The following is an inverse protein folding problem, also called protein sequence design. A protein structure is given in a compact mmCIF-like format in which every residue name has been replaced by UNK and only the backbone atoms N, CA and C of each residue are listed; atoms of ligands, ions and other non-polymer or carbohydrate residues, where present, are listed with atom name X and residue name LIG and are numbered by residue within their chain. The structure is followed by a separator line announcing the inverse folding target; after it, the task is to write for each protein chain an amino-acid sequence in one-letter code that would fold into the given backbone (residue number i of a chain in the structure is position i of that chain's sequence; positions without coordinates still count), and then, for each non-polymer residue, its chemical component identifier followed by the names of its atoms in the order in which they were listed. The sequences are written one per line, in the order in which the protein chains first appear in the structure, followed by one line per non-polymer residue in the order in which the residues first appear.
data_IF_278196600264
#
_entry.id   IF_278196600264
#
_cell.length_a   1.000
_cell.length_b   1.000
_cell.length_c   1.000
_cell.angle_alpha   90.00
_cell.angle_beta   90.00
_cell.angle_gamma   90.00
#
_symmetry.space_group_name_H-M   'P 1'
#
loop_
_entity.id
_entity.type
_entity.pdbx_description
1 polymer ?
#
# COMPACT_ATOMS: atom_id res chain seq x y z
N UNK A 1 33.09 8.81 21.15
CA UNK A 1 33.21 7.20 20.78
C UNK A 1 31.78 7.00 21.11
N UNK A 2 31.31 6.82 22.69
CA UNK A 2 30.11 6.37 23.18
C UNK A 2 28.95 6.69 22.48
N UNK A 3 28.65 8.70 22.28
CA UNK A 3 27.88 8.67 21.26
C UNK A 3 27.52 8.41 19.87
N UNK A 4 28.80 8.51 19.32
CA UNK A 4 28.83 7.92 17.91
C UNK A 4 28.31 6.18 17.96
N UNK A 5 28.75 5.19 18.80
CA UNK A 5 28.13 4.21 18.70
C UNK A 5 26.89 3.73 18.99
N UNK A 6 26.24 4.55 20.14
CA UNK A 6 24.50 4.95 20.34
C UNK A 6 23.44 5.06 19.47
N UNK A 7 24.17 5.62 18.53
CA UNK A 7 23.64 6.99 17.12
C UNK A 7 23.75 5.70 16.08
N UNK A 8 24.64 5.16 15.72
CA UNK A 8 24.76 4.41 14.90
C UNK A 8 24.10 2.58 15.16
N UNK A 9 23.84 2.58 16.42
CA UNK A 9 22.61 1.38 16.90
C UNK A 9 21.48 1.40 16.79
N UNK A 10 21.40 3.11 16.99
CA UNK A 10 19.77 3.91 16.60
C UNK A 10 19.21 3.80 15.17
N UNK A 11 20.34 4.08 14.11
CA UNK A 11 20.10 4.06 12.98
C UNK A 11 20.07 2.95 12.37
N UNK A 12 20.79 1.54 12.89
CA UNK A 12 20.62 0.28 12.54
C UNK A 12 19.18 -0.57 12.68
N UNK A 13 18.64 0.04 14.21
CA UNK A 13 17.31 -0.28 14.52
C UNK A 13 16.22 0.26 13.77
N UNK A 14 16.57 1.58 13.29
CA UNK A 14 15.03 2.54 12.56
C UNK A 14 15.62 1.61 11.22
N UNK A 15 16.63 1.33 10.26
CA UNK A 15 16.77 0.62 9.38
C UNK A 15 15.96 -0.71 9.28
N UNK A 16 16.15 -1.58 10.44
CA UNK A 16 15.62 -2.89 10.45
C UNK A 16 13.95 -2.53 10.27
N UNK A 17 13.15 -1.33 11.16
CA UNK A 17 12.06 -1.44 11.42
C UNK A 17 11.17 -0.73 10.01
N UNK A 18 12.22 0.23 9.49
CA UNK A 18 11.84 0.51 8.40
C UNK A 18 11.92 -0.88 6.87
N UNK A 19 12.99 -1.68 6.85
CA UNK A 19 12.74 -2.56 6.28
C UNK A 19 11.71 -3.48 6.50
N UNK A 20 11.28 -3.60 7.42
CA UNK A 20 10.16 -4.59 8.15
C UNK A 20 8.73 -4.21 7.70
N UNK A 21 8.65 -2.76 7.70
CA UNK A 21 7.10 -1.99 7.27
C UNK A 21 7.19 -2.17 5.77
N UNK A 22 8.32 -1.81 4.81
CA UNK A 22 8.34 -2.06 3.82
C UNK A 22 7.87 -3.20 3.20
N UNK A 23 8.71 -4.27 3.74
CA UNK A 23 8.24 -5.94 3.00
C UNK A 23 6.41 -6.45 3.18
N UNK A 24 6.48 -5.59 4.98
CA UNK A 24 5.06 -6.44 5.21
C UNK A 24 4.07 -5.55 4.39
N UNK A 25 4.31 -4.15 4.01
CA UNK A 25 2.96 -3.23 3.30
C UNK A 25 2.89 -3.66 1.94
N UNK A 26 3.82 -4.35 0.84
CA UNK A 26 4.50 -4.87 -0.47
C UNK A 26 3.64 -5.88 -0.19
N UNK A 27 4.02 -7.09 0.65
CA UNK A 27 3.08 -7.83 1.03
C UNK A 27 1.52 -8.07 1.04
N UNK A 28 1.48 -6.92 1.45
CA UNK A 28 0.03 -6.50 2.17
C UNK A 28 -0.93 -6.32 0.41
N UNK A 29 -0.44 -5.20 -0.16
CA UNK A 29 -0.60 -4.67 -1.26
C UNK A 29 -0.67 -5.59 -2.32
N UNK A 30 -0.40 -6.49 -2.46
CA UNK A 30 0.03 -7.81 -3.40
C UNK A 30 -1.01 -8.82 -3.19
N UNK A 31 -1.25 -9.17 -1.84
CA UNK A 31 -2.41 -9.96 -1.44
C UNK A 31 -3.73 -9.42 -1.47
N UNK A 32 -4.10 -8.70 -1.18
CA UNK A 32 -5.34 -7.24 -1.40
C UNK A 32 -5.53 -7.30 -3.25
N UNK A 33 -4.39 -7.18 -4.28
CA UNK A 33 -4.70 -7.01 -5.42
C UNK A 33 -4.96 -8.69 -6.17
N UNK A 34 -4.16 -9.31 -5.93
CA UNK A 34 -4.40 -11.27 -5.69
C UNK A 34 -6.02 -11.00 -5.52
N UNK A 35 -6.40 -10.87 -4.24
CA UNK A 35 -7.91 -11.20 -3.64
C UNK A 35 -8.82 -10.56 -4.26
N UNK A 36 -8.57 -9.09 -5.24
CA UNK A 36 -10.23 -8.78 -6.55
C UNK A 36 -9.73 -9.69 -7.52
N UNK A 37 -8.14 -9.96 -7.88
CA UNK A 37 -8.38 -10.36 -9.29
C UNK A 37 -9.32 -11.37 -9.10
N UNK A 38 -8.71 -12.73 -7.62
CA UNK A 38 -9.21 -13.57 -7.68
C UNK A 38 -10.75 -13.97 -7.74
N UNK A 39 -11.42 -12.69 -6.89
CA UNK A 39 -12.84 -12.43 -7.03
C UNK A 39 -13.29 -11.81 -8.45
N UNK A 40 -12.76 -10.99 -9.05
CA UNK A 40 -12.96 -10.75 -10.70
C UNK A 40 -12.92 -11.82 -11.42
N UNK A 41 -12.06 -12.58 -11.27
CA UNK A 41 -12.46 -13.89 -12.40
C UNK A 41 -13.04 -15.32 -11.92
N UNK A 42 -13.85 -15.17 -10.74
CA UNK A 42 -14.57 -15.79 -10.41
C UNK A 42 -16.16 -15.94 -11.05
N UNK A 43 -16.25 -14.11 -11.14
CA UNK A 43 -17.82 -13.68 -11.71
C UNK A 43 -18.02 -14.52 -12.89
N UNK A 44 -19.15 -14.22 -12.91
CA UNK A 44 -20.05 -14.62 -14.16
C UNK A 44 -19.45 -13.43 -15.34
N UNK A 45 -19.86 -13.43 -16.63
CA UNK A 45 -19.57 -12.12 -17.49
C UNK A 45 -20.30 -11.37 -17.92
N UNK A 46 -21.36 -11.32 -17.04
CA UNK A 46 -22.32 -10.28 -17.40
C UNK A 46 -22.18 -9.95 -15.56
N UNK A 47 -21.80 -10.41 -14.79
CA UNK A 47 -21.86 -9.95 -13.30
C UNK A 47 -20.05 -9.39 -13.15
N UNK A 48 -19.49 -9.42 -13.88
CA UNK A 48 -18.02 -9.10 -14.06
C UNK A 48 -18.63 -7.42 -14.82
N UNK A 49 -19.35 -7.54 -15.83
CA UNK A 49 -19.78 -6.18 -16.96
C UNK A 49 -20.35 -5.25 -15.63
N UNK A 50 -21.60 -5.73 -15.07
CA UNK A 50 -21.89 -4.68 -13.89
C UNK A 50 -21.05 -4.68 -12.93
N UNK A 51 -20.23 -5.20 -12.13
CA UNK A 51 -18.56 -4.43 -11.43
C UNK A 51 -18.15 -3.36 -11.95
N UNK A 52 -17.70 -3.35 -13.56
CA UNK A 52 -17.02 -2.59 -13.99
C UNK A 52 -17.54 -0.73 -14.42
N UNK A 53 -19.03 -1.41 -13.82
CA UNK A 53 -19.79 0.33 -14.31
C UNK A 53 -19.69 0.48 -12.79
N UNK A 54 -19.86 -0.32 -11.54
CA UNK A 54 -19.88 0.16 -9.89
C UNK A 54 -18.60 0.81 -9.55
N UNK A 55 -17.42 -0.16 -9.63
CA UNK A 55 -16.33 0.05 -9.41
C UNK A 55 -15.73 1.82 -9.22
N UNK A 56 -16.00 2.10 -10.48
CA UNK A 56 -15.65 3.64 -10.67
C UNK A 56 -16.58 4.65 -10.05
N UNK A 57 -17.43 4.12 -9.11
CA UNK A 57 -18.64 4.77 -8.61
C UNK A 57 -18.54 4.90 -7.40
N UNK A 58 -17.69 3.46 -7.00
CA UNK A 58 -17.36 3.32 -5.44
C UNK A 58 -16.70 4.18 -4.92
N UNK A 59 -16.26 4.18 -3.83
CA UNK A 59 -15.71 5.16 -2.58
C UNK A 59 -14.65 4.67 -1.83
N UNK A 60 -13.75 5.02 -1.31
CA UNK A 60 -12.58 4.65 -0.10
C UNK A 60 -12.82 5.43 0.61
N UNK A 61 -12.90 5.15 2.21
CA UNK A 61 -12.83 6.28 3.23
C UNK A 61 -11.97 6.75 3.24
N UNK A 62 -10.65 6.70 2.51
CA UNK A 62 -9.82 7.29 2.79
C UNK A 62 -9.76 8.37 1.40
N UNK A 63 -10.96 8.79 0.64
CA UNK A 63 -10.87 9.19 -0.33
C UNK A 63 -11.16 10.75 -0.14
N UNK A 64 -11.19 11.39 0.97
CA UNK A 64 -11.26 12.59 1.74
C UNK A 64 -9.92 13.21 2.70
N UNK A 65 -8.91 12.04 2.54
CA UNK A 65 -7.33 12.68 2.73
C UNK A 65 -6.73 12.63 1.46
N UNK A 66 -6.40 13.62 1.53
CA UNK A 66 -5.44 14.15 0.65
C UNK A 66 -3.95 13.20 0.54
N UNK A 67 -4.04 12.09 -0.36
CA UNK A 67 -2.68 11.71 -0.82
C UNK A 67 -2.01 12.42 -1.64
N UNK A 68 -0.29 12.07 -1.72
CA UNK A 68 0.47 12.21 -2.98
C UNK A 68 0.20 11.25 -3.89
N UNK A 69 -0.32 12.15 -5.35
CA UNK A 69 -0.49 11.53 -6.33
C UNK A 69 0.50 11.07 -7.16
N UNK A 70 1.67 11.35 -6.90
CA UNK A 70 2.84 11.47 -7.77
C UNK A 70 3.93 11.76 -6.76
N UNK A 71 5.46 11.58 -7.34
CA UNK A 71 6.84 11.85 -6.47
C UNK A 71 6.92 13.49 -5.81
N UNK A 72 6.80 13.88 -6.93
CA UNK A 72 7.06 15.34 -6.43
C UNK A 72 5.42 15.82 -5.37
N UNK A 73 5.14 15.55 -5.40
CA UNK A 73 4.51 15.95 -4.24
C UNK A 73 4.48 15.13 -2.89
N UNK A 74 5.08 13.53 -3.27
CA UNK A 74 5.54 13.16 -2.27
C UNK A 74 6.90 13.14 -1.29
N UNK A 75 7.56 14.55 -2.17
CA UNK A 75 8.75 14.93 -1.63
C UNK A 75 8.61 15.79 -1.18
N UNK A 76 7.64 16.91 -1.03
CA UNK A 76 7.52 18.12 -0.26
C UNK A 76 7.37 18.04 1.10
#
# INVERSE_FOLDING_TARGET
LVSLLVNQGRASDNQRLFNNAVIRVQHLHQLAAKMINDFEDSLLPEERRQLSKIFPLSFCNSDYIEAPTGKDETQK
#
